data_IF_555509149799
#
_entry.id   IF_555509149799
#
_cell.length_a   1.000
_cell.length_b   1.000
_cell.length_c   1.000
_cell.angle_alpha   90.00
_cell.angle_beta   90.00
_cell.angle_gamma   90.00
#
_symmetry.space_group_name_H-M   'P 1'
#
loop_
_entity.id
_entity.type
_entity.pdbx_description
1 polymer ?
#
# COMPACT_ATOMS: atom_id res chain seq x y z
N UNK A 1 -31.41 -60.34 -48.04
CA UNK A 1 -30.55 -59.90 -48.48
C UNK A 1 -30.11 -58.86 -48.38
N UNK A 2 -29.47 -58.88 -47.01
CA UNK A 2 -28.16 -59.25 -45.94
C UNK A 2 -27.39 -58.31 -46.25
N UNK A 3 -27.46 -57.61 -45.71
CA UNK A 3 -25.74 -57.16 -45.52
C UNK A 3 -25.80 -56.38 -43.99
N UNK A 4 -24.62 -57.06 -43.21
CA UNK A 4 -24.13 -56.21 -42.11
C UNK A 4 -23.09 -55.41 -42.02
N UNK A 5 -23.07 -54.52 -41.73
CA UNK A 5 -22.06 -53.02 -41.10
C UNK A 5 -21.58 -53.27 -39.59
N UNK A 6 -20.21 -53.90 -39.86
CA UNK A 6 -19.75 -53.59 -38.46
C UNK A 6 -19.44 -52.54 -37.66
N UNK A 7 -19.72 -52.48 -36.39
CA UNK A 7 -19.01 -50.91 -36.11
C UNK A 7 -17.55 -51.73 -35.21
N UNK A 8 -16.32 -51.11 -35.40
CA UNK A 8 -15.66 -51.01 -34.59
C UNK A 8 -15.51 -49.80 -33.96
N UNK A 9 -15.71 -50.02 -32.46
CA UNK A 9 -15.30 -49.38 -31.46
C UNK A 9 -13.82 -48.84 -30.95
N UNK A 10 -13.34 -47.81 -31.38
CA UNK A 10 -12.41 -47.46 -31.46
C UNK A 10 -12.38 -46.36 -29.95
N UNK A 11 -11.94 -47.18 -28.74
CA UNK A 11 -12.22 -46.43 -27.66
C UNK A 11 -10.60 -45.68 -27.86
N UNK A 12 -10.51 -44.82 -27.76
CA UNK A 12 -9.15 -44.01 -27.01
C UNK A 12 -9.20 -43.70 -25.66
N UNK A 13 -8.50 -43.86 -25.26
CA UNK A 13 -7.81 -43.59 -23.95
C UNK A 13 -7.51 -42.48 -23.70
N UNK A 14 -8.29 -40.96 -23.53
CA UNK A 14 -7.89 -39.81 -23.38
C UNK A 14 -7.73 -40.12 -22.37
N UNK A 15 -6.80 -40.16 -21.56
CA UNK A 15 -5.41 -39.93 -19.92
C UNK A 15 -5.87 -38.67 -19.95
N UNK A 16 -7.23 -38.19 -18.97
CA UNK A 16 -7.55 -36.66 -18.50
C UNK A 16 -6.17 -36.14 -18.08
N UNK A 17 -6.26 -34.97 -18.61
CA UNK A 17 -5.38 -33.61 -18.27
C UNK A 17 -5.27 -33.68 -16.64
N UNK A 18 -5.82 -34.24 -15.68
CA UNK A 18 -5.68 -34.38 -14.52
C UNK A 18 -5.36 -34.36 -13.77
N UNK A 19 -3.85 -35.15 -14.46
CA UNK A 19 -3.17 -36.09 -13.27
C UNK A 19 -1.79 -34.36 -13.41
N UNK A 20 -2.03 -33.17 -14.63
CA UNK A 20 -0.45 -32.89 -14.36
C UNK A 20 -0.93 -31.60 -12.98
N UNK A 21 -1.92 -31.40 -12.75
CA UNK A 21 -2.27 -30.61 -11.37
C UNK A 21 -1.92 -31.13 -9.43
N UNK A 22 -1.69 -32.55 -9.66
CA UNK A 22 -0.83 -32.88 -8.35
C UNK A 22 0.59 -33.41 -8.25
N UNK A 23 1.23 -31.96 -8.00
CA UNK A 23 2.32 -31.95 -7.53
C UNK A 23 2.10 -31.69 -6.02
N UNK A 24 2.53 -32.82 -5.36
CA UNK A 24 2.43 -33.24 -3.52
C UNK A 24 3.46 -31.35 -2.92
N UNK A 25 2.57 -30.85 -2.47
CA UNK A 25 2.79 -29.45 -1.92
C UNK A 25 3.08 -30.58 -0.53
N UNK A 26 4.81 -29.90 -0.40
CA UNK A 26 5.32 -30.49 0.70
C UNK A 26 5.28 -28.80 1.43
N UNK A 27 4.22 -29.20 2.84
CA UNK A 27 4.03 -28.35 3.47
C UNK A 27 5.17 -28.23 4.54
N UNK A 28 6.48 -28.51 4.23
CA UNK A 28 7.79 -28.95 5.18
C UNK A 28 8.74 -27.40 4.93
N UNK A 29 7.96 -26.42 4.53
CA UNK A 29 8.67 -25.08 5.24
C UNK A 29 8.81 -24.69 6.80
N UNK A 30 10.15 -25.12 7.26
CA UNK A 30 10.23 -24.87 8.70
C UNK A 30 9.97 -23.24 9.10
N UNK A 31 9.42 -23.06 10.08
CA UNK A 31 9.47 -21.23 10.12
C UNK A 31 10.66 -20.67 10.30
N UNK A 32 11.71 -21.22 10.59
CA UNK A 32 13.21 -21.03 10.29
C UNK A 32 13.58 -20.79 8.99
N UNK A 33 13.34 -21.00 7.86
CA UNK A 33 13.18 -20.65 6.52
C UNK A 33 12.63 -19.28 6.16
N UNK A 34 11.59 -19.32 6.94
CA UNK A 34 10.99 -17.26 6.45
C UNK A 34 11.74 -16.75 6.54
N UNK A 35 11.88 -15.60 5.66
CA UNK A 35 12.38 -13.96 5.68
C UNK A 35 12.22 -13.77 7.15
N UNK A 36 13.16 -13.10 7.53
CA UNK A 36 12.64 -12.35 8.84
C UNK A 36 11.60 -11.34 8.95
N UNK A 37 10.40 -11.23 9.79
CA UNK A 37 9.32 -9.99 9.14
C UNK A 37 10.00 -8.53 9.49
N UNK A 38 9.62 -7.71 8.69
CA UNK A 38 10.21 -6.41 8.48
C UNK A 38 9.79 -5.44 9.79
N UNK A 39 10.54 -5.12 10.64
CA UNK A 39 10.02 -4.30 11.66
C UNK A 39 8.84 -3.27 11.47
N UNK A 40 7.75 -3.65 12.70
CA UNK A 40 6.72 -2.76 12.41
C UNK A 40 6.80 -1.43 13.90
N UNK A 41 5.72 -0.50 13.53
CA UNK A 41 5.50 0.18 14.64
C UNK A 41 4.62 -0.27 15.15
N UNK A 42 4.16 -1.14 15.18
CA UNK A 42 2.75 -1.42 16.16
C UNK A 42 3.61 -2.75 17.19
N UNK A 43 2.86 -2.15 18.61
CA UNK A 43 3.47 -2.38 19.72
C UNK A 43 3.49 -4.31 20.44
N UNK A 44 3.93 -4.89 20.38
CA UNK A 44 3.76 -6.03 21.25
C UNK A 44 2.36 -5.78 22.24
N UNK A 45 1.06 -6.52 22.02
CA UNK A 45 0.42 -6.66 23.10
C UNK A 45 0.83 -6.76 24.44
N UNK A 46 0.41 -5.73 24.76
CA UNK A 46 0.50 -5.72 26.64
C UNK A 46 1.49 -5.07 27.58
N UNK A 47 2.61 -4.36 26.58
CA UNK A 47 3.38 -3.43 26.64
C UNK A 47 3.10 -2.23 26.72
N UNK A 48 2.62 -1.62 26.89
CA UNK A 48 2.12 -0.35 26.48
C UNK A 48 1.83 0.79 27.79
N UNK A 49 2.98 1.29 27.70
CA UNK A 49 2.80 3.21 27.64
C UNK A 49 2.11 3.59 26.22
N UNK A 50 1.14 4.69 26.88
CA UNK A 50 0.15 4.91 25.72
C UNK A 50 1.44 5.87 25.37
N UNK A 51 1.00 5.75 23.74
CA UNK A 51 1.42 6.72 22.57
C UNK A 51 1.45 8.52 23.01
N UNK A 52 2.06 9.19 23.67
CA UNK A 52 1.93 10.56 24.26
C UNK A 52 2.24 11.43 22.49
N UNK A 53 2.16 10.88 21.60
CA UNK A 53 2.86 12.08 20.59
C UNK A 53 2.79 10.82 19.26
N UNK A 54 2.09 11.91 17.93
CA UNK A 54 2.20 11.40 16.69
C UNK A 54 3.33 11.12 16.65
N UNK A 55 4.50 11.48 16.88
CA UNK A 55 5.81 11.18 16.23
C UNK A 55 6.57 9.62 16.62
N UNK A 56 5.69 9.33 18.07
CA UNK A 56 5.88 7.65 18.41
C UNK A 56 5.00 6.92 17.54
N UNK A 57 4.07 7.39 16.58
CA UNK A 57 3.03 6.27 16.24
C UNK A 57 3.14 6.29 14.53
N UNK A 58 4.06 7.55 14.29
CA UNK A 58 4.21 7.54 12.76
C UNK A 58 5.91 7.03 12.28
N UNK A 59 5.91 6.36 10.66
CA UNK A 59 7.63 5.83 10.43
C UNK A 59 8.41 7.79 10.20
N UNK A 60 7.60 8.91 9.67
CA UNK A 60 8.48 10.02 9.64
C UNK A 60 8.69 10.34 11.28
N UNK A 61 8.47 9.89 12.35
CA UNK A 61 8.68 10.78 13.75
C UNK A 61 8.70 12.05 13.82
N UNK A 62 7.44 12.30 13.55
CA UNK A 62 7.46 13.76 13.47
C UNK A 62 5.97 14.29 14.07
N UNK A 63 5.06 14.97 14.65
CA UNK A 63 3.99 15.41 15.28
C UNK A 63 4.26 15.29 16.78
N UNK A 64 3.51 16.33 17.17
CA UNK A 64 3.08 16.81 18.66
C UNK A 64 2.25 15.71 19.31
N UNK A 65 1.38 15.99 20.57
CA UNK A 65 0.68 15.19 21.80
C UNK A 65 -0.94 14.87 20.91
N UNK A 66 -0.93 13.91 21.28
CA UNK A 66 -2.27 13.22 21.13
C UNK A 66 -3.56 13.71 22.21
N UNK A 67 -4.73 14.32 21.96
CA UNK A 67 -5.38 14.38 22.98
C UNK A 67 -5.89 13.02 24.09
N UNK A 68 -5.87 11.86 22.93
CA UNK A 68 -6.55 10.59 23.74
C UNK A 68 -6.06 9.57 22.65
N UNK A 69 -5.50 8.69 23.36
CA UNK A 69 -4.84 7.09 22.29
C UNK A 69 -5.71 5.74 22.69
N UNK A 70 -6.24 5.50 22.14
CA UNK A 70 -6.92 3.82 22.37
C UNK A 70 -6.47 2.88 21.46
N UNK A 71 -6.22 1.96 21.65
CA UNK A 71 -5.75 0.25 21.13
C UNK A 71 -6.90 -0.61 21.24
N UNK A 72 -7.86 -0.80 20.09
CA UNK A 72 -9.50 -1.53 20.28
C UNK A 72 -8.21 -3.22 19.56
N UNK A 73 -8.69 -4.27 20.49
CA UNK A 73 -8.20 -5.76 20.79
C UNK A 73 -9.43 -6.60 19.83
N UNK A 74 -10.74 -6.01 19.77
CA UNK A 74 -11.90 -6.24 19.42
C UNK A 74 -12.39 -5.37 18.26
N UNK A 75 -13.60 -6.00 17.42
CA UNK A 75 -14.13 -4.74 16.12
C UNK A 75 -15.09 -4.19 16.79
N UNK A 76 -15.88 -4.87 17.75
CA UNK A 76 -16.57 -3.98 19.33
C UNK A 76 -15.84 -2.76 19.41
N UNK A 77 -14.63 -2.87 20.07
CA UNK A 77 -14.26 -1.84 20.56
C UNK A 77 -13.88 -1.05 19.39
N UNK A 78 -13.59 -1.06 18.13
CA UNK A 78 -13.18 -0.42 17.13
C UNK A 78 -14.32 0.68 16.72
N UNK A 79 -15.80 -0.38 16.67
CA UNK A 79 -16.93 0.24 16.31
C UNK A 79 -17.57 1.34 17.66
N UNK A 80 -17.13 1.04 18.87
CA UNK A 80 -17.68 1.58 19.87
C UNK A 80 -17.23 3.37 20.13
N UNK A 81 -15.67 2.72 19.97
CA UNK A 81 -15.00 3.66 19.55
C UNK A 81 -15.00 4.89 18.90
N UNK A 82 -15.14 4.60 17.78
CA UNK A 82 -15.88 5.09 16.91
C UNK A 82 -16.76 6.03 16.78
N UNK A 83 -17.86 4.96 17.19
CA UNK A 83 -19.21 6.28 17.37
C UNK A 83 -19.59 6.94 18.74
N UNK A 84 -18.52 6.87 19.52
CA UNK A 84 -18.20 7.74 20.79
C UNK A 84 -18.05 8.76 20.32
N UNK A 85 -16.63 8.64 19.65
CA UNK A 85 -15.92 9.83 19.22
C UNK A 85 -16.98 10.47 18.01
N UNK A 86 -17.69 10.06 17.08
CA UNK A 86 -18.31 10.56 16.36
C UNK A 86 -19.78 11.72 17.14
N UNK A 87 -20.38 10.67 18.14
CA UNK A 87 -21.62 11.15 19.07
C UNK A 87 -21.33 12.24 19.77
N UNK A 88 -20.13 12.43 20.09
CA UNK A 88 -19.39 13.68 20.76
C UNK A 88 -18.62 14.70 19.95
N UNK A 89 -18.70 14.84 18.83
CA UNK A 89 -18.36 15.35 17.76
C UNK A 89 -17.07 15.65 17.93
N UNK A 90 -16.44 14.72 18.18
CA UNK A 90 -15.00 14.74 18.66
C UNK A 90 -13.80 14.60 17.15
N UNK A 91 -12.64 15.02 17.27
CA UNK A 91 -12.09 14.58 16.09
C UNK A 91 -11.34 13.17 16.26
N UNK A 92 -11.53 12.55 14.71
CA UNK A 92 -10.87 10.72 14.86
C UNK A 92 -9.58 10.68 14.23
N UNK A 93 -9.07 10.36 14.18
CA UNK A 93 -7.52 9.69 13.68
C UNK A 93 -7.86 8.64 14.04
N UNK A 94 -7.86 7.58 13.23
CA UNK A 94 -7.65 5.72 13.18
C UNK A 94 -6.71 5.81 12.23
N UNK A 95 -5.22 4.97 13.12
CA UNK A 95 -4.40 5.09 12.69
C UNK A 95 -4.03 3.83 12.33
N UNK A 96 -3.24 3.05 11.20
CA UNK A 96 -2.61 1.79 11.41
C UNK A 96 -1.07 1.91 11.54
N UNK A 97 0.08 1.59 10.74
CA UNK A 97 1.06 1.46 10.58
C UNK A 97 2.25 3.24 11.18
N UNK A 98 0.96 4.61 10.57
CA UNK A 98 1.54 5.54 10.75
C UNK A 98 2.52 5.64 9.41
N UNK A 99 2.85 4.79 8.55
CA UNK A 99 3.74 5.24 7.06
C UNK A 99 2.94 5.79 5.97
N UNK A 100 1.65 7.04 5.94
CA UNK A 100 1.73 7.37 5.36
C UNK A 100 0.76 8.74 6.03
N UNK A 101 1.45 9.26 7.15
CA UNK A 101 0.95 10.34 7.49
C UNK A 101 2.26 11.38 7.85
N UNK A 102 1.96 12.88 7.45
CA UNK A 102 2.56 13.65 8.58
C UNK A 102 1.75 14.65 9.71
N UNK A 103 2.52 14.66 10.31
CA UNK A 103 1.40 15.16 11.97
C UNK A 103 2.04 16.33 12.27
N UNK A 104 0.82 17.30 12.41
CA UNK A 104 1.96 18.54 13.11
C UNK A 104 2.62 18.55 14.12
N UNK A 105 3.36 19.59 14.45
CA UNK A 105 4.21 19.49 15.53
C UNK A 105 2.96 20.21 16.94
N UNK A 106 1.69 20.77 16.48
CA UNK A 106 1.10 21.49 17.65
C UNK A 106 0.33 19.83 17.99
N UNK A 107 0.34 18.43 17.55
CA UNK A 107 -0.42 17.28 17.70
C UNK A 107 -1.47 17.45 17.16
N UNK A 108 -2.77 16.54 17.94
CA UNK A 108 -4.13 16.34 17.41
C UNK A 108 -4.84 16.49 18.52
N UNK A 109 -5.69 17.16 19.07
CA UNK A 109 -6.50 17.43 19.95
C UNK A 109 -8.24 16.29 19.61
N UNK A 110 -7.62 14.83 19.67
CA UNK A 110 -8.87 14.09 19.49
C UNK A 110 -8.57 12.75 19.70
N UNK A 111 -9.42 11.97 19.25
CA UNK A 111 -9.41 10.31 19.55
C UNK A 111 -8.25 9.81 18.78
N UNK A 112 -6.80 9.42 18.79
CA UNK A 112 -6.35 8.58 17.98
C UNK A 112 -6.49 6.84 18.61
N UNK A 113 -6.94 6.48 17.43
CA UNK A 113 -7.39 4.81 17.55
C UNK A 113 -6.87 3.94 16.41
N UNK A 114 -6.06 2.95 17.79
CA UNK A 114 -5.51 1.68 16.49
C UNK A 114 -5.55 0.36 16.74
N UNK A 115 -6.53 -0.61 15.75
CA UNK A 115 -6.99 -1.71 15.68
C UNK A 115 -5.64 -2.47 16.14
N UNK A 116 -5.47 -3.04 17.35
CA UNK A 116 -4.36 -3.87 17.35
C UNK A 116 -4.67 -5.78 16.84
N UNK A 117 -5.77 -5.78 16.54
CA UNK A 117 -6.08 -7.30 16.14
C UNK A 117 -5.38 -7.71 14.74
N UNK A 118 -4.41 -9.04 15.26
CA UNK A 118 -3.57 -9.28 14.22
C UNK A 118 -3.75 -11.19 14.00
N UNK A 119 -4.99 -10.99 12.83
CA UNK A 119 -5.85 -12.13 12.80
C UNK A 119 -5.79 -12.57 10.99
N UNK A 120 -5.49 -13.50 10.59
CA UNK A 120 -5.40 -13.96 8.89
C UNK A 120 -6.29 -15.50 8.93
N UNK A 121 -7.37 -15.78 8.48
CA UNK A 121 -8.41 -16.67 8.70
C UNK A 121 -8.51 -17.11 7.33
N UNK A 122 -8.22 -18.43 7.13
CA UNK A 122 -8.81 -18.96 5.43
C UNK A 122 -10.12 -18.97 5.55
N UNK A 123 -10.68 -18.45 4.46
CA UNK A 123 -12.15 -18.50 4.27
C UNK A 123 -12.61 -19.81 3.22
N UNK A 124 -12.24 -19.54 1.91
CA UNK A 124 -12.16 -21.01 1.55
C UNK A 124 -11.03 -21.05 0.40
N UNK A 125 -10.41 -22.49 0.50
CA UNK A 125 -9.87 -23.11 -0.48
C UNK A 125 -10.22 -23.86 -1.08
N UNK A 126 -10.12 -23.47 -2.69
CA UNK A 126 -10.86 -24.53 -3.38
C UNK A 126 -9.79 -24.50 -4.41
N UNK A 127 -9.43 -25.55 -4.42
CA UNK A 127 -7.92 -25.90 -5.79
C UNK A 127 -8.46 -25.30 -7.49
N UNK A 128 -9.76 -25.59 -7.76
CA UNK A 128 -9.78 -24.87 -9.03
C UNK A 128 -10.90 -23.52 -8.93
N UNK A 129 -11.07 -23.17 -7.56
CA UNK A 129 -11.69 -21.83 -7.49
C UNK A 129 -10.43 -21.08 -6.74
N UNK A 130 -9.73 -20.84 -5.92
CA UNK A 130 -8.50 -20.10 -5.76
C UNK A 130 -8.54 -20.36 -4.37
N UNK A 131 -8.14 -19.57 -3.66
CA UNK A 131 -7.96 -19.26 -2.32
C UNK A 131 -8.63 -17.84 -1.41
N UNK A 132 -9.59 -17.64 -0.91
CA UNK A 132 -10.10 -16.27 -0.26
C UNK A 132 -9.73 -16.41 1.27
N UNK A 133 -8.68 -15.46 2.09
CA UNK A 133 -8.59 -14.85 3.08
C UNK A 133 -9.03 -13.76 3.16
N UNK A 134 -9.05 -13.75 4.97
CA UNK A 134 -9.67 -12.71 5.07
C UNK A 134 -8.59 -12.10 6.38
N UNK A 135 -8.31 -10.91 6.51
CA UNK A 135 -7.16 -10.37 7.53
C UNK A 135 -8.37 -9.12 8.25
N UNK A 136 -7.51 -9.01 9.56
CA UNK A 136 -8.13 -7.53 10.57
C UNK A 136 -7.43 -6.30 10.15
N UNK A 137 -8.13 -5.23 10.08
CA UNK A 137 -7.12 -4.27 9.71
C UNK A 137 -5.87 -3.87 10.35
N UNK A 138 -6.13 -4.66 11.61
CA UNK A 138 -5.05 -4.10 12.58
C UNK A 138 -3.74 -5.28 11.63
N UNK A 139 -3.46 -6.06 11.25
CA UNK A 139 -2.77 -6.91 10.91
C UNK A 139 -1.92 -6.43 10.23
N UNK A 140 -0.43 -6.79 10.27
CA UNK A 140 0.67 -6.02 10.00
C UNK A 140 1.31 -6.41 8.66
N UNK A 141 1.16 -5.38 7.34
CA UNK A 141 0.77 -5.77 6.17
C UNK A 141 2.00 -6.65 5.34
N UNK A 142 3.23 -6.49 5.60
CA UNK A 142 4.25 -7.48 5.90
C UNK A 142 4.26 -9.32 6.10
N UNK A 143 3.48 -8.72 7.47
CA UNK A 143 3.66 -10.53 8.09
C UNK A 143 2.07 -10.83 7.40
N UNK A 144 1.29 -10.31 6.49
CA UNK A 144 0.36 -11.02 5.72
C UNK A 144 1.20 -11.40 4.81
N UNK A 145 2.00 -11.05 4.14
CA UNK A 145 2.81 -10.92 2.61
C UNK A 145 3.39 -12.54 2.98
N UNK A 146 4.63 -12.57 4.24
CA UNK A 146 4.99 -13.43 4.45
C UNK A 146 4.62 -14.76 4.54
N UNK A 147 3.15 -14.56 5.06
CA UNK A 147 2.32 -15.41 5.40
C UNK A 147 1.61 -16.20 4.25
N UNK A 148 1.55 -15.36 3.22
CA UNK A 148 0.52 -15.46 2.09
C UNK A 148 1.85 -16.46 0.73
N UNK A 149 2.97 -15.80 0.95
CA UNK A 149 4.19 -16.78 0.07
C UNK A 149 4.60 -17.77 1.24
N UNK A 150 4.75 -18.27 2.15
CA UNK A 150 4.98 -19.64 3.03
C UNK A 150 3.66 -20.44 2.48
N UNK A 151 2.35 -19.79 2.74
CA UNK A 151 1.28 -20.71 2.31
C UNK A 151 1.29 -20.77 0.68
N UNK A 152 2.01 -20.35 -0.12
CA UNK A 152 1.28 -20.20 -1.44
C UNK A 152 0.42 -19.20 -2.04
N UNK A 153 -0.07 -18.48 -1.71
CA UNK A 153 -0.99 -17.55 -1.84
C UNK A 153 -0.56 -16.62 -2.73
N UNK A 154 -0.26 -16.79 -4.01
CA UNK A 154 0.01 -15.54 -5.03
C UNK A 154 -0.58 -14.56 -5.12
N UNK A 155 0.66 -13.61 -5.57
CA UNK A 155 0.83 -11.92 -6.22
C UNK A 155 0.52 -11.68 -5.15
N UNK A 156 0.90 -11.43 -3.34
CA UNK A 156 1.59 -10.43 -2.78
C UNK A 156 3.19 -10.58 -2.45
N UNK A 157 3.69 -10.76 -3.16
CA UNK A 157 5.20 -11.15 -3.25
C UNK A 157 6.10 -9.87 -3.50
N UNK A 158 5.38 -9.20 -4.84
CA UNK A 158 5.66 -7.70 -5.17
C UNK A 158 5.18 -6.89 -4.34
N UNK A 159 4.86 -7.34 -3.37
CA UNK A 159 4.04 -5.90 -2.54
C UNK A 159 4.88 -6.34 -1.04
N UNK A 160 5.76 -6.59 -0.88
CA UNK A 160 6.58 -7.18 0.41
C UNK A 160 7.69 -5.95 0.91
N UNK A 161 7.41 -5.95 2.16
CA UNK A 161 7.61 -4.71 2.87
C UNK A 161 7.66 -3.81 2.55
N UNK A 162 6.23 -3.28 2.13
CA UNK A 162 5.32 -2.38 2.80
C UNK A 162 4.90 -1.85 3.58
N UNK A 163 5.46 -0.92 4.41
CA UNK A 163 5.08 -0.31 5.51
C UNK A 163 3.38 0.03 6.33
N UNK A 164 2.88 -1.05 7.19
CA UNK A 164 1.66 -0.79 7.37
C UNK A 164 0.92 -1.64 7.90
N UNK A 165 -0.64 -1.09 7.83
CA UNK A 165 -1.55 -2.15 7.99
C UNK A 165 -2.53 -2.89 6.95
N UNK A 166 -3.28 -3.85 7.44
CA UNK A 166 -4.09 -4.39 6.16
C UNK A 166 -5.23 -3.29 6.06
N UNK A 167 -6.03 -2.80 6.90
CA UNK A 167 -6.99 -1.90 6.71
C UNK A 167 -6.33 -0.87 6.26
N UNK A 168 -4.86 -0.53 6.05
CA UNK A 168 -4.49 1.17 5.05
C UNK A 168 -4.51 0.57 4.01
N UNK A 169 -4.12 -0.75 3.77
CA UNK A 169 -4.26 -0.85 2.28
C UNK A 169 -5.21 -0.36 0.86
N UNK A 170 -6.15 -1.06 1.18
CA UNK A 170 -7.57 -0.06 0.51
C UNK A 170 -7.60 0.90 0.54
N UNK A 171 -7.29 1.69 1.21
CA UNK A 171 -7.26 3.27 0.99
C UNK A 171 -6.22 4.12 0.36
N UNK A 172 -5.18 3.55 0.22
CA UNK A 172 -4.64 4.12 -0.47
C UNK A 172 -4.36 3.38 -2.22
N UNK A 173 -4.74 2.31 -2.26
CA UNK A 173 -4.54 1.37 -3.18
C UNK A 173 -2.94 1.11 -3.29
N UNK A 174 -2.63 0.60 -2.28
CA UNK A 174 -0.89 0.03 -1.99
C UNK A 174 -0.40 -0.70 -3.41
N UNK A 175 0.71 -0.06 -3.41
CA UNK A 175 1.25 -0.32 -4.88
C UNK A 175 3.11 -0.73 -5.07
N UNK A 176 3.46 -1.54 -5.79
CA UNK A 176 4.96 -1.49 -5.66
C UNK A 176 5.02 -3.24 -6.49
N UNK A 177 6.33 -2.08 -7.51
CA UNK A 177 6.69 -3.04 -8.86
C UNK A 177 5.79 -3.78 -9.89
N UNK A 178 4.76 -3.17 -10.19
CA UNK A 178 4.11 -3.64 -10.77
C UNK A 178 2.79 -3.55 -10.54
N UNK A 179 2.72 -4.36 -9.10
CA UNK A 179 1.01 -4.92 -8.66
C UNK A 179 0.78 -3.84 -8.14
N UNK A 180 -0.68 -3.43 -7.75
CA UNK A 180 -1.65 -3.20 -6.96
C UNK A 180 -2.42 -3.96 -6.14
N UNK A 181 -2.71 -3.72 -4.94
CA UNK A 181 -3.13 -4.10 -3.83
C UNK A 181 -5.27 -4.55 -4.54
N UNK A 182 -5.65 -3.70 -5.23
CA UNK A 182 -6.78 -3.98 -6.28
C UNK A 182 -6.43 -5.53 -6.79
N UNK A 183 -5.52 -5.97 -7.08
CA UNK A 183 -5.37 -6.98 -8.03
C UNK A 183 -5.89 -8.26 -7.15
N UNK A 184 -5.35 -7.98 -5.81
CA UNK A 184 -5.62 -9.61 -4.93
C UNK A 184 -6.94 -9.43 -3.96
N UNK A 185 -7.59 -8.05 -4.34
CA UNK A 185 -8.20 -7.59 -2.94
C UNK A 185 -10.02 -8.22 -3.56
N UNK A 186 -10.98 -8.90 -2.45
CA UNK A 186 -11.89 -9.19 -3.38
C UNK A 186 -13.44 -8.57 -2.64
N UNK A 187 -12.97 -7.95 -0.90
CA UNK A 187 -13.62 -7.14 -0.52
C UNK A 187 -13.38 -6.38 0.58
N UNK A 188 -13.85 -5.20 1.25
CA UNK A 188 -13.75 -4.73 2.45
C UNK A 188 -14.60 -4.67 3.46
N UNK A 189 -14.56 -5.12 4.80
CA UNK A 189 -15.92 -4.83 5.89
C UNK A 189 -15.15 -3.65 6.31
N UNK A 190 -16.65 -2.53 6.54
CA UNK A 190 -16.12 -1.35 6.89
C UNK A 190 -16.84 -1.04 8.12
N UNK A 191 -16.53 -0.16 9.03
CA UNK A 191 -18.28 0.82 9.64
C UNK A 191 -18.65 1.86 9.47
N UNK A 192 -19.46 2.24 8.45
CA UNK A 192 -20.27 2.80 7.56
C UNK A 192 -20.57 4.55 8.59
N UNK A 193 -19.62 5.20 9.26
CA UNK A 193 -20.13 6.74 10.29
C UNK A 193 -21.26 7.22 9.77
N UNK A 194 -21.58 7.42 8.39
CA UNK A 194 -22.51 8.04 8.22
C UNK A 194 -23.82 7.33 8.36
N UNK A 195 -24.20 6.45 7.95
CA UNK A 195 -24.93 4.94 7.88
C UNK A 195 -25.30 4.48 9.53
N UNK A 196 -23.80 4.33 10.59
CA UNK A 196 -23.63 4.15 11.96
C UNK A 196 -24.34 2.21 11.77
N UNK A 197 -23.77 1.76 10.57
CA UNK A 197 -23.52 0.42 10.67
C UNK A 197 -22.36 -0.49 9.74
N UNK A 198 -22.10 -1.45 10.22
CA UNK A 198 -21.27 -2.35 9.41
C UNK A 198 -21.85 -2.96 8.11
N UNK A 199 -20.55 -2.79 7.14
CA UNK A 199 -21.21 -3.34 5.76
C UNK A 199 -19.61 -3.95 5.37
N UNK A 200 -20.10 -4.30 3.81
CA UNK A 200 -19.25 -5.21 3.15
C UNK A 200 -19.50 -4.43 1.80
N UNK A 201 -18.03 -3.65 1.36
CA UNK A 201 -17.96 -3.10 0.12
C UNK A 201 -17.14 -4.19 -0.42
N UNK A 202 -18.28 -4.47 -1.78
CA UNK A 202 -16.97 -5.03 -3.09
C UNK A 202 -15.97 -4.11 -3.81
N UNK A 203 -14.89 -4.85 -4.28
CA UNK A 203 -14.32 -4.11 -4.53
C UNK A 203 -14.69 -3.27 -5.75
N UNK A 204 -15.42 -3.15 -6.51
CA UNK A 204 -16.48 -2.60 -7.58
C UNK A 204 -16.70 -1.18 -6.62
N UNK A 205 -17.13 -1.58 -5.90
CA UNK A 205 -17.47 -0.19 -4.54
C UNK A 205 -16.38 0.93 -4.58
N UNK A 206 -15.05 0.07 -4.18
CA UNK A 206 -14.30 1.00 -3.99
C UNK A 206 -13.46 1.78 -4.88
N UNK A 207 -13.95 1.84 -5.94
CA UNK A 207 -13.53 2.59 -7.06
C UNK A 207 -11.92 2.56 -7.17
N UNK A 208 -11.09 2.02 -6.93
CA UNK A 208 -9.65 1.90 -6.49
C UNK A 208 -8.91 2.23 -7.81
N UNK A 209 -8.21 3.12 -7.88
CA UNK A 209 -7.21 3.86 -8.94
C UNK A 209 -5.74 4.49 -8.28
N UNK A 210 -4.99 4.68 -9.31
CA UNK A 210 -3.61 5.51 -8.46
C UNK A 210 -3.40 5.48 -7.42
N UNK A 211 -3.14 5.18 -6.51
CA UNK A 211 -3.26 5.98 -5.06
C UNK A 211 -4.36 6.75 -5.03
N UNK A 212 -5.37 6.42 -4.81
CA UNK A 212 -6.53 6.57 -4.61
C UNK A 212 -7.90 5.59 -4.54
N UNK A 213 -8.96 5.82 -3.93
CA UNK A 213 -9.98 5.11 -3.24
C UNK A 213 -11.27 5.76 -2.68
N UNK A 214 -12.08 5.28 -2.84
CA UNK A 214 -13.58 5.95 -2.47
C UNK A 214 -13.62 6.42 -0.98
N UNK A 215 -12.73 4.95 -0.21
CA UNK A 215 -12.67 5.18 0.95
C UNK A 215 -11.62 6.84 1.66
N UNK A 216 -10.70 6.64 0.44
CA UNK A 216 -9.44 8.38 0.65
C UNK A 216 -10.56 9.41 0.13
N UNK A 217 -10.88 9.28 -1.02
CA UNK A 217 -11.98 10.20 -1.01
C UNK A 217 -13.33 11.35 -0.09
N UNK A 218 -13.15 10.24 0.41
CA UNK A 218 -14.33 10.26 1.92
C UNK A 218 -13.49 11.40 2.75
N UNK A 219 -12.17 11.73 2.79
CA UNK A 219 -11.69 12.11 3.83
C UNK A 219 -12.01 13.93 3.16
N UNK A 220 -12.23 14.43 2.10
CA UNK A 220 -12.29 15.48 1.65
C UNK A 220 -13.71 15.84 0.52
N UNK A 221 -14.09 14.92 0.11
CA UNK A 221 -14.93 15.17 -1.47
C UNK A 221 -16.47 15.00 0.03
N UNK A 222 -16.97 15.92 -0.22
CA UNK A 222 -18.46 15.80 0.74
C UNK A 222 -19.53 14.89 -0.62
N UNK A 223 -19.33 14.92 -1.47
CA UNK A 223 -20.32 13.77 -2.01
C UNK A 223 -20.10 12.68 -1.83
N UNK A 224 -18.37 12.10 -1.66
CA UNK A 224 -18.57 10.44 -1.19
C UNK A 224 -18.61 10.53 0.20
N UNK A 225 -18.47 11.86 0.62
CA UNK A 225 -18.88 11.63 2.45
C UNK A 225 -19.89 11.62 2.61
N UNK A 226 -20.75 11.62 1.98
CA UNK A 226 -22.72 11.61 2.12
C UNK A 226 -23.03 12.85 2.72
N UNK A 227 -22.60 14.01 1.95
CA UNK A 227 -22.75 15.22 2.20
C UNK A 227 -21.91 16.49 3.25
N UNK A 228 -20.87 15.36 3.67
CA UNK A 228 -19.25 16.45 4.49
C UNK A 228 -18.40 15.47 4.43
N UNK A 229 -17.31 16.64 4.43
CA UNK A 229 -15.80 15.62 4.49
C UNK A 229 -15.83 15.03 6.26
N UNK A 230 -14.78 14.01 5.95
CA UNK A 230 -14.72 12.96 7.38
C UNK A 230 -12.87 13.23 7.74
N UNK A 231 -12.41 13.98 7.47
CA UNK A 231 -10.94 13.55 7.81
C UNK A 231 -10.34 14.34 9.42
N UNK A 232 -9.46 13.39 9.74
CA UNK A 232 -8.48 12.96 8.83
C UNK A 232 -8.47 11.50 8.71
N UNK A 233 -9.85 10.50 9.43
CA UNK A 233 -10.54 9.85 9.24
C UNK A 233 -11.53 9.75 8.18
N UNK A 234 -11.87 8.98 7.17
CA UNK A 234 -12.93 8.93 6.54
C UNK A 234 -14.00 8.17 6.92
N UNK A 235 -15.33 8.26 6.01
CA UNK A 235 -16.57 7.85 6.14
C UNK A 235 -16.43 6.76 6.71
N UNK A 236 -15.64 5.56 5.92
CA UNK A 236 -15.78 4.21 5.85
C UNK A 236 -14.76 3.84 7.04
N UNK A 237 -14.30 3.07 8.24
CA UNK A 237 -13.61 2.74 9.02
C UNK A 237 -13.42 1.52 8.86
N UNK A 238 -11.86 0.93 8.60
CA UNK A 238 -12.18 -0.38 7.95
C UNK A 238 -12.15 -1.59 9.14
N UNK A 239 -12.39 -2.42 8.96
CA UNK A 239 -12.28 -3.58 10.06
C UNK A 239 -11.96 -4.82 9.36
N UNK A 240 -11.78 -5.19 8.38
CA UNK A 240 -11.27 -6.44 7.82
C UNK A 240 -11.27 -6.16 6.20
N UNK A 241 -10.08 -7.21 5.69
CA UNK A 241 -9.79 -6.94 4.12
C UNK A 241 -10.10 -8.31 3.74
N UNK A 242 -10.75 -8.94 2.71
CA UNK A 242 -10.90 -9.86 2.34
C UNK A 242 -10.34 -10.09 1.08
N UNK A 243 -9.10 -11.33 0.61
CA UNK A 243 -8.20 -10.81 -0.69
C UNK A 243 -8.97 -12.40 -0.96
N UNK A 244 -8.89 -12.26 -3.13
CA UNK A 244 -9.04 -13.48 -3.35
C UNK A 244 -8.09 -13.82 -4.42
N UNK A 245 -6.80 -14.91 -4.27
CA UNK A 245 -5.65 -15.05 -4.66
C UNK A 245 -5.41 -16.94 -5.37
N UNK A 246 -4.56 -16.71 -5.87
CA UNK A 246 -4.51 -18.15 -6.77
C UNK A 246 -3.36 -18.69 -5.52
N UNK A 247 -3.84 -20.21 -5.41
CA UNK A 247 -2.76 -21.43 -4.57
C UNK A 247 -1.62 -21.27 -5.83
N UNK A 248 -0.35 -20.60 -5.77
CA UNK A 248 0.65 -20.88 -6.64
C UNK A 248 1.80 -20.42 -5.99
N UNK A 249 2.95 -21.48 -6.13
CA UNK A 249 4.40 -21.00 -5.80
C UNK A 249 5.13 -20.37 -6.59
N UNK A 250 4.92 -20.56 -7.85
CA UNK A 250 5.25 -19.42 -8.83
C UNK A 250 4.60 -17.50 -8.33
N UNK A 251 5.21 -16.50 -8.74
CA UNK A 251 5.01 -15.27 -8.92
C UNK A 251 3.65 -15.18 -10.02
N UNK A 252 3.11 -13.70 -9.40
CA UNK A 252 2.92 -13.47 -10.70
C UNK A 252 3.67 -13.06 -11.98
N UNK A 253 3.11 -12.36 -12.97
CA UNK A 253 4.23 -12.36 -14.52
C UNK A 253 5.39 -11.13 -13.90
N UNK A 254 6.23 -11.31 -13.80
CA UNK A 254 7.56 -9.90 -13.55
C UNK A 254 7.24 -9.01 -14.38
N UNK A 255 6.43 -7.68 -13.90
CA UNK A 255 6.48 -6.27 -14.70
C UNK A 255 7.63 -5.58 -14.41
N UNK A 256 7.81 -5.33 -13.90
CA UNK A 256 8.72 -4.05 -13.20
C UNK A 256 10.68 -4.77 -13.87
N UNK A 257 11.49 -4.03 -14.85
CA UNK A 257 12.11 -4.47 -15.63
C UNK A 257 13.52 -4.72 -14.01
N UNK A 258 13.53 -3.40 -13.61
CA UNK A 258 14.37 -3.55 -12.14
C UNK A 258 14.18 -5.15 -11.69
N UNK A 259 13.53 -5.51 -11.21
CA UNK A 259 13.32 -6.74 -10.54
C UNK A 259 13.38 -7.30 -11.38
N UNK A 260 13.06 -7.52 -12.63
CA UNK A 260 13.13 -8.82 -13.25
C UNK A 260 14.42 -8.63 -13.76
N UNK A 261 15.40 -7.71 -13.90
CA UNK A 261 17.12 -7.45 -13.57
C UNK A 261 17.69 -8.18 -12.78
N UNK A 262 17.02 -8.14 -11.32
CA UNK A 262 17.75 -8.35 -10.20
C UNK A 262 17.15 -9.92 -9.84
N UNK A 263 16.81 -10.23 -10.38
CA UNK A 263 16.18 -11.45 -10.52
C UNK A 263 16.49 -12.69 -11.48
N UNK A 264 17.80 -12.15 -12.86
CA UNK A 264 18.20 -12.40 -13.52
C UNK A 264 16.77 -12.96 -14.99
N UNK A 265 15.99 -12.34 -14.93
CA UNK A 265 14.79 -13.01 -15.79
C UNK A 265 14.52 -12.22 -16.62
N UNK A 266 13.38 -12.31 -17.49
CA UNK A 266 12.67 -11.56 -18.39
C UNK A 266 11.44 -10.99 -17.91
N UNK A 267 10.78 -9.77 -18.38
CA UNK A 267 9.68 -9.33 -17.83
C UNK A 267 8.54 -10.29 -18.87
N UNK A 268 7.55 -10.45 -17.98
CA UNK A 268 6.41 -11.47 -18.29
C UNK A 268 6.44 -12.79 -17.53
N UNK A 269 8.29 -12.94 -17.16
CA UNK A 269 7.81 -14.49 -16.80
C UNK A 269 7.83 -14.31 -14.98
N UNK A 270 7.73 -15.92 -14.85
CA UNK A 270 7.24 -15.99 -13.19
C UNK A 270 7.88 -17.21 -12.91
N UNK A 271 8.94 -16.39 -11.43
CA UNK A 271 9.83 -17.37 -10.91
C UNK A 271 9.04 -17.53 -9.40
N UNK A 272 9.79 -18.35 -8.61
CA UNK A 272 9.81 -18.88 -7.20
C UNK A 272 9.38 -17.47 -6.37
N UNK A 273 8.15 -17.31 -5.72
CA UNK A 273 7.67 -15.95 -5.01
C UNK A 273 8.47 -16.03 -4.22
N UNK A 274 9.13 -16.62 -3.15
CA UNK A 274 10.14 -16.66 -2.17
C UNK A 274 11.16 -15.89 -2.37
N UNK A 275 11.59 -16.19 -3.82
CA UNK A 275 12.66 -15.59 -4.25
C UNK A 275 12.64 -14.20 -4.82
N UNK A 276 10.91 -14.08 -5.46
CA UNK A 276 10.99 -12.29 -5.31
C UNK A 276 10.63 -11.36 -4.28
N UNK A 277 10.04 -12.41 -3.31
CA UNK A 277 9.91 -11.42 -1.84
C UNK A 277 11.40 -11.02 -1.83
N UNK A 278 12.36 -11.84 -1.35
CA UNK A 278 13.56 -11.82 -0.89
C UNK A 278 14.70 -10.88 -2.00
N UNK A 279 14.19 -10.56 -3.30
CA UNK A 279 14.67 -9.44 -4.17
C UNK A 279 13.94 -7.99 -4.03
N UNK A 280 12.29 -8.07 -3.75
CA UNK A 280 11.76 -6.87 -3.27
C UNK A 280 12.16 -6.72 -2.21
N UNK A 281 12.42 -6.82 -1.40
CA UNK A 281 13.17 -6.96 0.29
C UNK A 281 14.30 -6.26 -0.23
N UNK A 282 15.41 -6.68 -0.74
CA UNK A 282 16.54 -5.99 -1.28
C UNK A 282 16.44 -4.68 -2.09
N UNK A 283 15.82 -4.50 -3.05
CA UNK A 283 15.37 -3.67 -3.73
C UNK A 283 14.90 -2.43 -2.93
N UNK A 284 14.26 -2.53 -2.11
CA UNK A 284 13.34 -1.45 -1.25
C UNK A 284 14.39 -1.27 -0.12
N UNK A 285 15.20 -2.35 0.50
CA UNK A 285 16.23 -1.81 1.77
C UNK A 285 17.31 -0.61 0.97
N UNK A 286 17.84 -1.23 -0.34
CA UNK A 286 18.43 -0.33 -1.22
C UNK A 286 18.24 1.38 -1.49
N UNK A 287 16.83 1.95 -1.25
CA UNK A 287 15.92 2.87 -1.79
C UNK A 287 15.63 3.40 -0.27
N UNK A 288 15.93 2.50 0.88
CA UNK A 288 15.61 3.14 2.19
C UNK A 288 13.79 3.09 2.84
N UNK A 289 13.24 2.32 1.87
CA UNK A 289 12.15 2.00 1.67
C UNK A 289 11.41 0.69 2.55
N UNK A 290 12.29 0.07 3.24
CA UNK A 290 12.13 -0.98 4.49
C UNK A 290 12.55 -0.03 5.91
N UNK A 291 11.36 -0.15 6.67
CA UNK A 291 11.80 0.41 7.51
C UNK A 291 12.83 -0.34 9.08
N UNK A 292 13.81 0.81 9.04
CA UNK A 292 14.92 0.20 10.12
C UNK A 292 14.95 1.60 11.38
N UNK A 293 15.11 1.49 12.43
CA UNK A 293 14.94 2.19 13.16
C UNK A 293 16.33 3.06 13.67
N UNK A 294 17.42 2.22 12.73
CA UNK A 294 18.51 2.70 13.06
C UNK A 294 18.92 3.21 11.80
N UNK A 295 18.36 3.47 10.99
CA UNK A 295 18.53 4.33 9.31
C UNK A 295 17.55 5.74 9.01
N UNK A 296 17.90 6.81 9.54
CA UNK A 296 17.21 7.70 9.38
C UNK A 296 16.61 7.79 7.73
N UNK A 297 17.50 7.43 6.64
CA UNK A 297 17.00 7.70 5.14
C UNK A 297 15.57 6.51 5.26
N UNK A 298 14.75 5.66 6.50
CA UNK A 298 13.30 4.90 6.42
C UNK A 298 12.69 5.44 7.15
N UNK A 299 13.14 6.71 8.00
CA UNK A 299 12.78 7.59 8.77
C UNK A 299 11.61 8.36 7.59
N UNK A 300 10.86 8.10 7.23
CA UNK A 300 9.74 8.89 5.84
C UNK A 300 8.28 7.93 5.78
N UNK A 301 7.38 9.28 4.90
CA UNK A 301 6.64 8.51 4.97
C UNK A 301 6.69 7.69 3.14
N UNK A 302 7.54 6.91 3.08
CA UNK A 302 7.73 5.99 1.77
C UNK A 302 8.27 7.62 0.52
N UNK A 303 7.11 7.28 -0.80
CA UNK A 303 7.17 8.35 -1.85
C UNK A 303 6.60 9.03 -1.17
N UNK A 304 6.93 10.78 -0.91
CA UNK A 304 6.01 11.82 -0.94
C UNK A 304 5.32 11.94 -2.01
N UNK A 305 5.60 11.91 -3.04
CA UNK A 305 4.95 12.60 -4.06
C UNK A 305 4.41 11.31 -5.44
N UNK A 306 2.89 11.39 -5.53
CA UNK A 306 2.40 10.73 -6.36
C UNK A 306 2.92 11.09 -7.98
N UNK A 307 3.03 9.96 -8.71
CA UNK A 307 3.77 10.20 -10.23
C UNK A 307 2.18 11.36 -10.78
N UNK A 308 3.15 12.55 -11.67
CA UNK A 308 1.85 13.26 -12.21
C UNK A 308 1.08 12.36 -13.53
N UNK A 309 -0.27 12.90 -13.66
CA UNK A 309 -1.06 12.57 -14.69
C UNK A 309 -1.29 13.89 -15.37
N UNK A 310 -0.76 14.11 -16.55
CA UNK A 310 -0.64 14.83 -17.51
C UNK A 310 -1.78 14.62 -18.70
N UNK A 311 -2.45 15.55 -19.31
CA UNK A 311 -2.64 15.59 -20.61
C UNK A 311 -1.75 15.62 -21.82
N UNK A 312 -1.87 15.03 -23.09
CA UNK A 312 -1.22 14.40 -23.95
C UNK A 312 -0.51 15.64 -24.21
N UNK A 313 -0.77 17.09 -24.17
CA UNK A 313 -0.36 18.14 -24.62
C UNK A 313 0.40 18.97 -23.56
N UNK A 314 0.03 18.56 -22.22
CA UNK A 314 0.64 18.64 -21.35
C UNK A 314 2.36 18.12 -21.10
N UNK A 315 2.01 16.96 -21.45
CA UNK A 315 2.97 16.38 -21.74
C UNK A 315 3.90 16.47 -22.71
N UNK A 316 3.54 16.98 -24.16
CA UNK A 316 4.59 17.48 -25.22
C UNK A 316 5.43 18.72 -24.34
N UNK A 317 5.28 19.15 -23.79
CA UNK A 317 5.78 20.35 -23.22
C UNK A 317 7.40 19.83 -22.21
N UNK A 318 7.39 18.93 -21.65
CA UNK A 318 8.62 17.99 -21.39
C UNK A 318 9.73 17.76 -21.65
N UNK A 319 10.77 17.64 -21.18
CA UNK A 319 12.33 16.95 -22.56
C UNK A 319 11.49 15.67 -23.27
N UNK A 320 12.65 15.53 -24.21
CA UNK A 320 12.01 14.39 -24.98
C UNK A 320 12.76 12.80 -23.66
N UNK A 321 13.89 13.34 -22.92
CA UNK A 321 14.13 12.01 -21.74
C UNK A 321 13.07 11.93 -20.96
N UNK A 322 12.62 12.85 -20.44
CA UNK A 322 10.83 12.64 -19.48
C UNK A 322 10.48 11.44 -19.21
N UNK A 323 10.29 10.35 -18.44
CA UNK A 323 9.47 9.18 -18.55
C UNK A 323 8.16 9.34 -18.68
N UNK A 324 7.89 8.83 -19.99
CA UNK A 324 6.04 8.75 -20.00
C UNK A 324 5.80 7.43 -20.22
N UNK A 325 4.62 7.04 -18.94
CA UNK A 325 4.09 5.76 -18.97
C UNK A 325 1.97 5.89 -19.09
N UNK A 326 1.84 4.74 -19.64
CA UNK A 326 0.32 5.00 -20.00
C UNK A 326 -0.77 5.09 -18.69
N UNK A 327 -1.50 5.80 -18.32
CA UNK A 327 -2.53 5.94 -17.20
C UNK A 327 -3.43 4.72 -17.50
N UNK A 328 -3.73 3.23 -16.65
CA UNK A 328 -4.70 2.35 -16.72
C UNK A 328 -6.31 2.87 -16.02
N UNK A 329 -7.14 2.66 -16.09
CA UNK A 329 -8.33 2.54 -15.50
C UNK A 329 -8.80 1.11 -14.63
N UNK A 330 -8.35 1.17 -13.58
CA UNK A 330 -8.56 0.28 -12.79
C UNK A 330 -10.20 0.12 -11.91
N UNK A 331 -10.72 1.11 -12.47
CA UNK A 331 -12.36 1.34 -12.06
C UNK A 331 -12.74 -0.49 -12.78
N UNK A 332 -12.24 -0.44 -13.87
CA UNK A 332 -13.32 -1.50 -14.81
C UNK A 332 -12.68 -2.79 -14.58
N UNK A 333 -11.36 -3.29 -13.76
CA UNK A 333 -10.74 -4.24 -13.62
C UNK A 333 -11.47 -5.82 -13.02
N UNK A 334 -11.62 -6.78 -13.72
CA UNK A 334 -12.15 -7.87 -12.81
C UNK A 334 -10.48 -8.61 -12.70
N UNK A 335 -10.46 -9.11 -11.52
CA UNK A 335 -9.29 -10.10 -11.17
C UNK A 335 -8.87 -11.41 -11.49
N UNK A 336 -8.38 -11.25 -12.45
CA UNK A 336 -7.38 -12.32 -13.12
C UNK A 336 -7.88 -12.60 -14.81
N UNK A 337 -8.57 -11.55 -15.55
CA UNK A 337 -9.42 -11.57 -16.44
C UNK A 337 -8.56 -11.22 -17.85
N UNK A 338 -8.28 -8.96 -17.55
CA UNK A 338 -7.78 -9.06 -18.74
C UNK A 338 -6.82 -7.45 -17.78
N UNK A 339 -5.58 -6.92 -18.50
CA UNK A 339 -5.16 -5.76 -18.07
C UNK A 339 -5.98 -4.87 -18.26
N UNK A 340 -5.46 -3.80 -17.49
CA UNK A 340 -6.48 -2.58 -17.10
C UNK A 340 -6.56 -2.31 -18.32
N UNK A 341 -7.51 -1.19 -19.24
CA UNK A 341 -7.32 -0.51 -20.18
C UNK A 341 -6.74 0.87 -19.76
N UNK A 342 -6.04 0.80 -21.34
CA UNK A 342 -5.41 2.61 -21.25
C UNK A 342 -6.03 3.67 -21.24
N UNK A 343 -6.32 4.52 -20.66
CA UNK A 343 -6.94 5.76 -20.72
C UNK A 343 -6.39 6.87 -21.73
N UNK A 344 -6.92 7.35 -22.74
CA UNK A 344 -6.33 7.64 -23.74
C UNK A 344 -6.19 9.63 -23.82
N UNK A 345 -5.63 10.02 -23.71
CA UNK A 345 -5.24 11.38 -23.35
C UNK A 345 -4.80 11.63 -22.41
N UNK A 346 -4.61 11.05 -21.68
CA UNK A 346 -3.46 10.75 -20.19
C UNK A 346 -1.77 10.32 -20.71
N UNK A 347 -1.26 10.74 -19.96
CA UNK A 347 0.01 10.36 -19.57
C UNK A 347 0.63 10.81 -18.59
N UNK A 348 1.03 9.63 -17.59
CA UNK A 348 1.53 9.49 -16.22
C UNK A 348 3.27 9.59 -16.88
N UNK A 349 3.74 10.32 -15.71
CA UNK A 349 5.68 10.98 -15.77
C UNK A 349 6.17 10.71 -14.07
N UNK A 350 7.05 10.68 -14.35
CA UNK A 350 7.80 10.27 -13.12
C UNK A 350 8.13 11.57 -11.98
N UNK A 351 7.59 10.99 -10.95
CA UNK A 351 7.68 12.24 -10.06
C UNK A 351 9.32 12.66 -9.42
N UNK A 352 10.04 11.25 -9.27
CA UNK A 352 11.40 11.37 -9.22
C UNK A 352 12.60 11.86 -10.55
N UNK A 353 12.39 11.96 -11.27
CA UNK A 353 12.58 12.23 -12.54
C UNK A 353 12.48 13.52 -12.80
N UNK A 354 11.22 14.09 -12.21
CA UNK A 354 10.84 15.49 -12.21
C UNK A 354 11.90 16.46 -11.07
N UNK A 355 11.90 15.84 -10.05
CA UNK A 355 12.66 16.54 -8.88
C UNK A 355 14.08 16.11 -9.09
N UNK A 356 14.95 15.40 -9.66
CA UNK A 356 16.41 15.34 -10.08
C UNK A 356 16.58 15.95 -10.91
N UNK A 357 15.74 16.64 -12.54
CA UNK A 357 16.14 17.57 -13.11
C UNK A 357 15.79 18.83 -13.10
N UNK A 358 14.61 19.19 -11.67
CA UNK A 358 14.60 20.39 -11.07
C UNK A 358 15.51 21.00 -10.29
N UNK A 359 16.78 20.37 -10.59
CA UNK A 359 18.15 20.20 -9.53
C UNK A 359 17.88 20.08 -7.95
N UNK A 360 17.22 18.87 -7.38
CA UNK A 360 17.08 18.43 -6.43
C UNK A 360 18.07 16.75 -6.05
N UNK A 361 18.66 16.99 -5.63
CA UNK A 361 19.76 15.47 -5.59
C UNK A 361 19.24 14.90 -4.17
N UNK A 362 19.41 13.36 -4.21
CA UNK A 362 19.73 12.51 -2.76
C UNK A 362 20.40 13.34 -1.59
N UNK A 363 19.81 13.94 -0.87
CA UNK A 363 20.93 14.34 0.56
C UNK A 363 20.37 16.06 0.38
N UNK A 364 19.79 16.35 -0.80
CA UNK A 364 19.09 17.84 -0.72
C UNK A 364 18.24 18.05 0.72
N UNK A 365 18.75 19.35 1.03
CA UNK A 365 18.14 20.16 2.23
C UNK A 365 17.67 21.15 2.32
N UNK A 366 16.49 22.18 2.96
CA UNK A 366 16.71 23.54 2.99
C UNK A 366 17.44 23.51 4.49
N UNK A 367 18.28 24.89 4.37
CA UNK A 367 19.11 25.31 5.40
C UNK A 367 18.70 25.71 6.60
N UNK A 368 19.14 25.09 7.54
CA UNK A 368 18.47 25.67 8.73
C UNK A 368 19.64 26.85 9.73
N UNK A 369 19.06 27.86 9.42
CA UNK A 369 20.13 28.92 10.60
C UNK A 369 20.56 28.51 11.87
N UNK A 370 21.81 28.35 11.88
CA UNK A 370 22.15 27.91 13.57
C UNK A 370 22.00 26.06 13.86
N UNK A 371 21.98 25.30 12.66
CA UNK A 371 21.73 23.62 13.07
C UNK A 371 23.40 23.35 12.77
N UNK A 372 23.61 22.43 13.82
CA UNK A 372 24.99 21.52 13.16
C UNK A 372 24.44 20.46 12.20
N UNK A 373 23.28 20.08 11.49
CA UNK A 373 22.79 19.18 10.32
C UNK A 373 21.47 19.73 10.13
N UNK A 374 21.39 19.05 8.76
CA UNK A 374 19.45 19.53 8.08
C UNK A 374 19.02 18.34 9.28
N UNK A 375 17.64 18.95 9.57
CA UNK A 375 17.10 18.46 10.55
C UNK A 375 16.04 17.90 9.63
N UNK A 376 15.67 18.18 8.42
CA UNK A 376 14.91 16.99 7.09
C UNK A 376 16.24 16.91 5.93
N UNK A 377 15.88 16.15 5.23
CA UNK A 377 16.21 15.94 3.65
C UNK A 377 15.42 15.43 2.88
N UNK A 378 16.08 15.07 1.72
CA UNK A 378 15.44 14.12 0.81
C UNK A 378 16.50 12.68 1.19
N UNK A 379 16.14 11.80 1.28
CA UNK A 379 16.77 10.43 1.31
C UNK A 379 17.88 10.16 0.62
N UNK A 380 19.32 10.03 1.37
CA UNK A 380 20.32 9.96 0.38
C UNK A 380 20.03 8.75 -0.65
N UNK A 381 19.26 7.84 -0.57
CA UNK A 381 19.18 6.50 -1.14
C UNK A 381 18.19 6.64 -2.34
N UNK A 382 16.93 7.51 -2.16
CA UNK A 382 15.81 7.72 -2.66
C UNK A 382 15.27 9.08 -2.72
N UNK A 383 15.36 10.08 -4.15
CA UNK A 383 14.75 11.33 -4.26
C UNK A 383 13.05 11.67 -3.65
N UNK A 384 12.41 10.73 -3.88
CA UNK A 384 10.90 10.88 -3.79
C UNK A 384 10.80 10.69 -1.89
N UNK A 385 11.45 10.46 -1.49
CA UNK A 385 11.61 9.73 -0.07
C UNK A 385 12.08 11.55 0.85
N UNK A 386 11.04 11.87 1.50
CA UNK A 386 11.55 13.22 2.62
C UNK A 386 11.20 12.71 3.74
N UNK A 387 12.92 12.93 4.69
CA UNK A 387 13.32 11.69 5.49
C UNK A 387 13.43 12.81 6.53
N UNK A 388 13.32 12.67 7.88
CA UNK A 388 13.93 12.96 9.28
C UNK A 388 14.78 12.82 9.69
N UNK A 389 15.86 13.55 10.16
CA UNK A 389 17.39 12.99 10.01
C UNK A 389 17.91 13.33 11.53
N UNK A 390 16.43 12.77 12.82
CA UNK A 390 16.92 12.40 13.61
C UNK A 390 16.50 13.44 14.61
N UNK A 391 16.22 14.77 14.12
CA UNK A 391 15.97 15.69 15.15
C UNK A 391 14.49 16.66 14.27
N UNK A 392 14.09 16.20 13.27
CA UNK A 392 13.15 17.22 12.29
C UNK A 392 11.64 17.37 13.51
N UNK A 393 11.19 18.54 13.18
CA UNK A 393 10.26 18.89 13.40
C UNK A 393 9.14 18.78 12.03
N UNK A 394 7.67 18.59 12.03
CA UNK A 394 6.33 18.49 11.13
C UNK A 394 7.01 19.79 10.18
N UNK A 395 7.56 20.86 10.53
CA UNK A 395 7.37 22.26 10.03
C UNK A 395 8.58 22.00 8.61
N UNK A 396 10.29 21.13 8.95
CA UNK A 396 11.38 21.25 8.17
C UNK A 396 10.80 20.28 7.17
N UNK A 397 10.06 19.58 7.79
CA UNK A 397 9.51 18.46 6.44
C UNK A 397 8.69 19.07 5.26
N UNK A 398 7.73 20.16 6.09
CA UNK A 398 6.84 21.08 5.02
C UNK A 398 7.53 21.83 4.46
N UNK A 399 9.15 22.58 4.63
CA UNK A 399 9.60 23.50 4.54
C UNK A 399 10.34 23.37 3.14
N UNK A 400 10.56 21.75 3.64
CA UNK A 400 11.51 20.89 2.29
C UNK A 400 10.55 20.26 1.26
N UNK A 401 9.12 19.84 1.68
CA UNK A 401 8.47 19.82 0.73
C UNK A 401 8.14 20.84 -0.47
N UNK A 402 7.60 22.12 0.30
CA UNK A 402 7.48 23.12 -0.66
C UNK A 402 8.34 23.50 -1.56
N UNK A 403 9.71 23.59 -0.94
CA UNK A 403 11.05 23.87 -1.85
C UNK A 403 10.98 22.96 -3.10
N UNK A 404 10.61 21.57 -2.52
CA UNK A 404 10.71 20.75 -3.46
C UNK A 404 9.67 20.79 -4.83
N UNK A 405 8.47 21.29 -4.71
CA UNK A 405 6.99 21.56 -4.97
C UNK A 405 7.76 22.87 -5.87
N UNK A 406 7.82 24.05 -5.56
CA UNK A 406 8.07 24.80 -5.77
C UNK A 406 9.26 25.07 -6.90
N UNK A 407 10.45 24.27 -6.73
CA UNK A 407 11.10 24.16 -7.68
C UNK A 407 11.00 23.56 -9.10
N UNK A 408 10.18 22.32 -8.56
CA UNK A 408 9.40 21.77 -9.80
C UNK A 408 8.26 22.33 -10.98
N UNK A 409 7.64 23.61 -10.10
CA UNK A 409 6.81 23.79 -10.62
C UNK A 409 7.42 24.60 -11.49
N UNK A 410 8.31 25.32 -11.04
CA UNK A 410 9.23 26.48 -11.53
C UNK A 410 10.21 25.82 -12.67
N UNK A 411 10.75 24.78 -12.69
CA UNK A 411 11.15 24.23 -14.00
C UNK A 411 10.23 24.13 -15.30
N UNK A 412 9.18 23.42 -14.54
CA UNK A 412 8.14 22.45 -15.66
C UNK A 412 6.70 23.24 -15.64
N UNK A 413 6.52 23.86 -15.03
CA UNK A 413 4.98 24.11 -14.80
C UNK A 413 3.96 22.91 -13.99
N UNK A 414 4.99 22.15 -13.48
CA UNK A 414 4.15 21.05 -13.05
C UNK A 414 3.85 21.12 -11.41
N UNK A 415 2.52 20.34 -10.79
CA UNK A 415 2.33 20.87 -9.23
C UNK A 415 2.41 19.78 -8.92
N UNK A 416 3.84 19.42 -7.80
CA UNK A 416 3.44 17.49 -7.22
C UNK A 416 2.54 17.71 -6.07
N UNK A 417 1.73 16.58 -6.28
CA UNK A 417 0.72 16.48 -5.11
C UNK A 417 1.53 15.34 -4.33
N UNK A 418 1.62 15.60 -3.12
CA UNK A 418 2.06 15.47 -2.24
C UNK A 418 0.84 13.86 -1.67
N UNK A 419 1.57 12.42 -1.08
CA UNK A 419 0.35 11.59 -1.35
C UNK A 419 0.23 11.27 0.44
N UNK A 420 0.97 11.62 1.06
CA UNK A 420 0.86 11.22 2.74
C UNK A 420 -0.43 12.45 3.02
N UNK A 421 -1.00 12.30 4.40
CA UNK A 421 -2.24 12.90 4.93
C UNK A 421 -1.93 13.19 6.14
N UNK A 422 -2.28 14.63 5.84
CA UNK A 422 -1.80 15.60 6.66
C UNK A 422 -2.86 15.38 8.11
N UNK A 423 -2.07 15.52 9.13
CA UNK A 423 -2.59 15.72 10.84
C UNK A 423 -2.65 16.59 11.72
N UNK A 424 -3.52 17.18 12.02
CA UNK A 424 -3.61 18.63 12.72
C UNK A 424 -2.78 19.60 12.56
N UNK A 425 -3.27 20.32 11.48
CA UNK A 425 -2.83 21.56 10.90
C UNK A 425 -4.20 22.52 10.51
#
# INVERSE_FOLDING_TARGET
MSDQLGTSNIIGDSLSDTEQCMMPISVDASPEQWPAPVPSLAREPGAATPATTLAELTTMRVGGPVGEYVEATTEAEMIDAVRQADDAGRPLLVIGGGSNIVASDAGFDGLVLRDSRQEVSLLADDRCGGVEISATAGTTWDDLVRQAVASQWGGFETLSGIPGTVGAAPVQNIGAYGTEVAELLASVRVWDRAAGQALQLPLSRLRLSYRDSELKRSLTDPQVGGGRTWGPTGRWVVLSVTFSVRQASLSSPIAYNQLAQALGTEPGERVDALAVREAVLDLRRSKGMVLDPGDHDTWSAGSFFTNPVLTTEQAEHLPADAPRYPVTDHTRVVPGTVPAPVVEGLVKTSAAWLIEHAGFSKGFSVACEGAAGPAASLSTKHVLALTNRGSARARDVTDLRDAVVEGVRRAYGIMLVPEPVHVGW
#
